data_IF_574427523868
#
_entry.id   IF_574427523868
#
_cell.length_a   1.000
_cell.length_b   1.000
_cell.length_c   1.000
_cell.angle_alpha   90.00
_cell.angle_beta   90.00
_cell.angle_gamma   90.00
#
_symmetry.space_group_name_H-M   'P 1'
#
loop_
_entity.id
_entity.type
_entity.pdbx_description
1 polymer ?
#
# COMPACT_ATOMS: atom_id res chain seq x y z
N UNK A 1 80.06 32.51 -2.73
CA UNK A 1 79.08 33.78 -2.45
C UNK A 1 77.08 33.20 -3.16
N UNK A 2 76.79 32.60 -1.96
CA UNK A 2 75.50 31.94 -2.16
C UNK A 2 74.23 32.85 -1.86
N UNK A 3 73.31 33.11 -2.49
CA UNK A 3 72.16 33.62 -2.74
C UNK A 3 71.02 32.85 -2.48
N UNK A 4 70.67 32.69 -1.51
CA UNK A 4 69.13 32.37 -0.83
C UNK A 4 67.94 32.68 -2.05
N UNK A 5 67.16 31.92 -2.44
CA UNK A 5 66.08 32.20 -2.83
C UNK A 5 65.17 31.93 -1.97
N UNK A 6 64.23 32.87 -1.41
CA UNK A 6 62.99 32.37 -0.32
C UNK A 6 62.11 32.17 -1.43
N UNK A 7 61.18 30.45 -1.04
CA UNK A 7 60.36 29.89 -2.03
C UNK A 7 59.11 30.56 -0.71
N UNK A 8 58.28 31.60 -1.40
CA UNK A 8 56.96 31.50 -0.72
C UNK A 8 56.21 30.60 -1.11
N UNK A 9 55.58 29.46 -0.20
CA UNK A 9 54.21 28.84 -0.67
C UNK A 9 53.14 29.28 -0.14
N UNK A 10 52.23 29.83 -0.77
CA UNK A 10 50.80 30.15 -0.82
C UNK A 10 49.88 29.24 -0.48
N UNK A 11 49.64 28.92 0.60
CA UNK A 11 48.60 28.08 0.83
C UNK A 11 47.14 28.60 0.60
N UNK A 12 46.58 27.84 -0.66
CA UNK A 12 45.47 27.81 -1.25
C UNK A 12 44.61 27.11 -0.17
N UNK A 13 43.92 27.56 1.13
CA UNK A 13 42.90 26.74 1.57
C UNK A 13 41.31 26.90 0.64
N UNK A 14 40.87 25.32 0.47
CA UNK A 14 39.85 24.90 0.29
C UNK A 14 38.89 25.39 1.24
N UNK A 15 37.81 26.18 0.93
CA UNK A 15 36.90 25.92 1.99
C UNK A 15 35.90 24.89 1.03
N UNK A 16 36.04 24.09 1.81
CA UNK A 16 34.63 22.96 1.81
C UNK A 16 33.45 23.40 2.39
N UNK A 17 32.87 24.18 1.53
CA UNK A 17 31.21 24.53 1.98
C UNK A 17 30.67 23.39 2.18
N UNK A 18 30.36 23.01 3.41
CA UNK A 18 29.29 21.65 4.15
C UNK A 18 27.71 22.78 3.56
N UNK A 19 27.51 22.10 2.46
CA UNK A 19 25.74 22.77 2.49
C UNK A 19 25.07 21.85 3.48
N UNK A 20 24.10 22.48 3.97
CA UNK A 20 23.12 21.94 5.56
C UNK A 20 22.45 21.32 5.16
N UNK A 21 22.42 19.86 5.96
CA UNK A 21 21.63 18.43 6.23
C UNK A 21 20.23 19.27 6.80
N UNK A 22 19.90 20.52 6.50
CA UNK A 22 18.26 20.64 7.12
C UNK A 22 17.44 20.46 5.91
N UNK A 23 18.04 21.13 4.61
CA UNK A 23 17.28 21.17 3.42
C UNK A 23 16.31 20.07 3.64
N UNK A 24 17.58 18.75 3.18
CA UNK A 24 16.78 17.44 3.19
C UNK A 24 15.73 17.06 4.58
N UNK A 25 15.84 17.70 5.29
CA UNK A 25 15.10 17.05 6.68
C UNK A 25 13.31 18.29 6.35
N UNK A 26 13.63 19.17 6.16
CA UNK A 26 12.20 19.98 5.63
C UNK A 26 11.69 19.33 4.86
N UNK A 27 12.21 19.29 3.93
CA UNK A 27 11.43 18.25 2.71
C UNK A 27 10.37 17.16 2.81
N UNK A 28 11.22 16.53 4.06
CA UNK A 28 10.77 14.95 4.22
C UNK A 28 9.54 15.82 5.04
N UNK A 29 9.50 16.97 6.22
CA UNK A 29 8.97 17.28 6.73
C UNK A 29 7.45 18.11 6.00
N UNK A 30 7.93 18.54 4.76
CA UNK A 30 6.63 18.95 4.75
C UNK A 30 6.05 18.06 3.54
N UNK A 31 6.13 16.42 3.28
CA UNK A 31 5.72 16.08 2.75
C UNK A 31 4.87 14.96 3.51
N UNK A 32 5.24 14.95 4.86
CA UNK A 32 4.29 14.32 5.85
C UNK A 32 3.16 15.38 5.92
N UNK A 33 3.38 16.35 6.44
CA UNK A 33 1.98 17.65 6.60
C UNK A 33 1.11 17.49 5.14
N UNK A 34 1.92 17.31 3.58
CA UNK A 34 0.64 17.11 3.05
C UNK A 34 -0.30 15.80 3.07
N UNK A 35 0.21 14.80 3.55
CA UNK A 35 -0.84 13.55 4.27
C UNK A 35 -1.97 14.37 5.18
N UNK A 36 -2.79 14.80 5.23
CA UNK A 36 -3.70 15.89 5.93
C UNK A 36 -4.07 14.33 7.05
N UNK A 37 -3.80 14.68 7.51
CA UNK A 37 -4.59 13.57 8.84
C UNK A 37 -6.11 13.77 9.07
N UNK A 38 -7.27 13.72 7.88
CA UNK A 38 -7.64 13.60 8.50
C UNK A 38 -8.86 12.50 8.83
N UNK A 39 -9.48 13.40 10.42
CA UNK A 39 -9.92 12.99 11.23
C UNK A 39 -10.69 11.59 10.71
N UNK A 40 -10.52 10.36 11.12
CA UNK A 40 -11.18 9.11 10.73
C UNK A 40 -12.52 9.47 11.34
N UNK A 41 -13.55 9.35 10.23
CA UNK A 41 -14.93 9.78 10.82
C UNK A 41 -15.01 8.58 12.07
N UNK A 42 -16.45 8.53 13.01
CA UNK A 42 -16.47 8.20 14.00
C UNK A 42 -16.65 6.77 13.30
N UNK A 43 -16.18 5.35 13.95
CA UNK A 43 -16.80 3.89 13.55
C UNK A 43 -18.16 3.67 13.45
N UNK A 44 -18.65 3.53 12.17
CA UNK A 44 -20.25 3.28 11.80
C UNK A 44 -20.72 4.63 11.27
N UNK A 45 -20.08 5.91 10.99
CA UNK A 45 -20.61 6.84 10.37
C UNK A 45 -20.10 6.97 8.96
N UNK A 46 -20.95 6.81 8.14
CA UNK A 46 -21.53 6.67 6.54
C UNK A 46 -22.08 7.47 5.97
N UNK A 47 -21.73 8.37 4.74
CA UNK A 47 -20.69 8.33 3.71
C UNK A 47 -19.35 8.58 4.52
N UNK A 48 -17.83 7.66 4.28
CA UNK A 48 -17.09 7.89 4.35
C UNK A 48 -16.63 8.09 2.89
N UNK A 49 -15.37 9.29 3.31
CA UNK A 49 -14.53 9.93 2.11
C UNK A 49 -13.44 9.97 2.44
N UNK A 50 -12.35 9.89 1.56
CA UNK A 50 -10.59 9.81 1.73
C UNK A 50 -10.28 9.74 0.33
N UNK A 51 -8.91 9.79 0.56
CA UNK A 51 -7.76 10.20 -0.82
C UNK A 51 -7.25 8.79 -0.10
N UNK A 52 -7.16 7.79 -0.89
CA UNK A 52 -6.12 6.72 -1.36
C UNK A 52 -4.83 6.82 -1.82
N UNK A 53 -4.13 5.73 -1.70
CA UNK A 53 -2.20 6.01 -1.67
C UNK A 53 -2.10 6.51 -3.40
N UNK A 54 -3.28 6.29 -4.20
CA UNK A 54 -3.04 6.89 -5.25
C UNK A 54 -3.52 8.02 -5.92
N UNK A 55 -3.84 8.77 -4.94
CA UNK A 55 -4.14 10.41 -4.58
C UNK A 55 -5.73 10.01 -5.00
N UNK A 56 -6.37 9.50 -4.89
CA UNK A 56 -7.96 9.32 -5.65
C UNK A 56 -8.93 9.57 -4.41
N UNK A 57 -9.54 10.54 -4.65
CA UNK A 57 -11.17 10.43 -3.89
C UNK A 57 -12.08 9.24 -4.27
N UNK A 58 -11.48 8.43 -3.28
CA UNK A 58 -12.70 7.11 -3.04
C UNK A 58 -13.93 7.66 -1.87
N UNK A 59 -15.27 7.19 -2.06
CA UNK A 59 -16.29 7.40 -1.30
C UNK A 59 -16.97 6.40 -0.96
N UNK A 60 -17.11 5.96 0.24
CA UNK A 60 -17.73 4.70 0.66
C UNK A 60 -19.28 5.08 1.22
N UNK A 61 -20.20 4.89 0.68
CA UNK A 61 -21.57 5.03 0.82
C UNK A 61 -22.27 4.44 2.06
N UNK A 62 -21.44 3.07 2.58
CA UNK A 62 -21.54 2.01 3.44
C UNK A 62 -20.58 1.07 3.41
N UNK A 63 -20.86 0.18 4.79
CA UNK A 63 -19.73 -0.15 5.23
C UNK A 63 -19.17 -1.56 4.22
N UNK A 64 -18.19 -1.47 3.72
CA UNK A 64 -18.02 -2.96 2.26
C UNK A 64 -18.22 -4.53 3.53
N UNK A 65 -19.43 -5.51 2.49
CA UNK A 65 -19.39 -6.55 2.94
C UNK A 65 -18.96 -7.47 2.52
N UNK A 66 -18.68 -6.75 0.83
CA UNK A 66 -17.62 -8.08 0.07
C UNK A 66 -16.86 -7.51 -0.95
N UNK A 67 -15.64 -7.88 0.33
CA UNK A 67 -14.21 -7.44 -0.06
C UNK A 67 -13.20 -8.06 -0.94
N UNK A 68 -12.51 -7.47 -1.78
CA UNK A 68 -11.52 -8.24 -2.53
C UNK A 68 -10.40 -7.64 -1.69
N UNK A 69 -9.46 -8.89 -1.65
CA UNK A 69 -8.08 -8.80 -0.59
C UNK A 69 -7.36 -8.85 -2.53
N UNK A 70 -6.90 -7.47 -3.21
CA UNK A 70 -5.73 -8.01 -3.86
C UNK A 70 -4.18 -7.06 -3.93
N UNK A 71 -3.98 -7.81 -2.01
CA UNK A 71 -2.91 -7.28 -1.43
C UNK A 71 -2.43 -8.73 -0.49
N UNK A 72 -1.34 -8.60 0.28
CA UNK A 72 -1.31 -9.91 1.01
C UNK A 72 -2.44 -9.90 2.44
N UNK A 73 -2.95 -10.43 2.34
CA UNK A 73 -4.17 -10.41 3.40
C UNK A 73 -3.80 -10.74 5.14
N UNK A 74 -2.72 -11.20 5.31
CA UNK A 74 -2.42 -10.46 6.32
C UNK A 74 -2.04 -9.13 7.22
N UNK A 75 -2.03 -8.40 5.90
CA UNK A 75 -2.03 -7.23 6.68
C UNK A 75 -3.17 -6.68 6.85
N UNK A 76 -4.49 -6.97 5.61
CA UNK A 76 -5.91 -6.92 5.79
C UNK A 76 -6.61 -7.48 7.21
N UNK A 77 -5.70 -8.76 8.13
CA UNK A 77 -5.86 -9.12 9.01
C UNK A 77 -5.47 -8.65 10.47
N UNK A 78 -4.77 -8.03 10.41
CA UNK A 78 -3.73 -6.95 11.27
C UNK A 78 -4.72 -5.99 11.77
N UNK A 79 -5.56 -5.42 10.82
CA UNK A 79 -5.92 -3.64 11.17
C UNK A 79 -7.79 -4.28 11.09
N UNK A 80 -7.77 -5.28 10.23
CA UNK A 80 -9.34 -5.44 10.56
C UNK A 80 -9.84 -6.66 11.68
N UNK A 81 -8.87 -7.42 11.95
CA UNK A 81 -8.99 -8.72 12.74
C UNK A 81 -9.60 -9.56 12.44
N UNK A 82 -10.30 -10.48 13.14
CA UNK A 82 -10.87 -12.21 12.42
C UNK A 82 -12.01 -11.60 11.79
N UNK A 83 -12.86 -10.78 12.68
CA UNK A 83 -14.54 -10.43 11.71
C UNK A 83 -14.03 -9.51 10.67
N UNK A 84 -13.45 -9.34 10.00
CA UNK A 84 -13.15 -8.57 8.79
C UNK A 84 -12.79 -9.51 7.71
N UNK A 85 -12.38 -10.99 8.35
CA UNK A 85 -11.97 -12.14 7.10
C UNK A 85 -13.42 -12.51 7.35
N UNK A 86 -14.34 -12.21 7.46
CA UNK A 86 -15.85 -12.88 7.23
C UNK A 86 -16.50 -11.93 5.71
N UNK A 87 -15.75 -10.96 5.91
CA UNK A 87 -16.16 -10.58 4.61
C UNK A 87 -15.26 -10.13 3.44
N UNK A 88 -14.92 -11.60 3.26
CA UNK A 88 -13.49 -11.31 1.78
C UNK A 88 -14.34 -12.37 1.65
N UNK A 89 -14.27 -11.87 -0.16
CA UNK A 89 -15.05 -12.81 -0.97
C UNK A 89 -14.23 -13.24 -1.84
N UNK A 90 -12.63 -13.11 -1.94
CA UNK A 90 -11.24 -13.39 -2.91
C UNK A 90 -10.46 -12.61 -2.21
N UNK A 91 -9.03 -13.68 -2.95
CA UNK A 91 -7.59 -12.97 -2.13
C UNK A 91 -7.07 -13.24 -3.45
N UNK A 92 -5.73 -12.70 -3.62
CA UNK A 92 -4.96 -13.26 -3.91
C UNK A 92 -3.92 -13.94 -3.44
N UNK A 93 -3.52 -15.28 -4.22
CA UNK A 93 -3.05 -15.79 -3.10
C UNK A 93 -1.51 -16.25 -3.69
N UNK A 94 -1.28 -16.09 -4.83
CA UNK A 94 0.57 -15.42 -5.01
C UNK A 94 1.41 -16.92 -4.31
N UNK A 95 1.10 -18.20 -4.93
CA UNK A 95 1.76 -19.31 -4.56
C UNK A 95 1.87 -19.49 -2.93
N UNK A 96 1.08 -18.85 -2.12
CA UNK A 96 1.70 -18.88 -0.74
C UNK A 96 1.69 -19.79 0.51
N UNK A 97 0.66 -21.14 -0.39
CA UNK A 97 0.58 -22.23 0.33
C UNK A 97 2.07 -22.83 -0.56
N UNK A 98 3.05 -22.86 -1.50
CA UNK A 98 4.26 -23.39 -1.65
C UNK A 98 5.56 -22.31 -1.78
N UNK A 99 5.49 -21.03 -1.43
CA UNK A 99 6.63 -20.11 -1.71
C UNK A 99 6.94 -19.94 0.04
N UNK A 100 5.92 -19.85 0.66
CA UNK A 100 5.76 -19.28 2.25
C UNK A 100 5.21 -20.46 2.71
N UNK A 101 5.30 -21.74 2.64
CA UNK A 101 4.70 -23.17 3.02
C UNK A 101 4.33 -22.54 4.83
N UNK A 102 5.63 -22.24 5.36
CA UNK A 102 5.56 -22.02 7.24
C UNK A 102 4.35 -20.93 7.68
N UNK A 103 4.69 -20.08 6.82
CA UNK A 103 3.43 -18.95 7.01
C UNK A 103 1.95 -19.13 6.52
N UNK A 104 1.83 -20.05 5.73
CA UNK A 104 1.06 -20.44 5.25
C UNK A 104 0.14 -21.46 6.14
N UNK A 105 0.88 -22.60 6.42
CA UNK A 105 0.51 -23.42 7.28
C UNK A 105 0.42 -22.51 8.97
N UNK A 106 0.59 -21.75 9.87
CA UNK A 106 0.45 -20.82 10.84
C UNK A 106 -0.82 -20.38 10.51
N UNK A 107 -1.08 -19.56 9.68
CA UNK A 107 -2.19 -18.44 9.32
C UNK A 107 -3.33 -19.78 8.88
N UNK A 108 -3.34 -20.70 8.24
CA UNK A 108 -4.64 -21.44 8.00
C UNK A 108 -4.86 -22.47 9.05
N UNK A 109 -3.87 -22.76 9.87
CA UNK A 109 -4.41 -23.54 11.26
C UNK A 109 -4.99 -22.48 12.15
N UNK A 110 -4.99 -21.12 12.17
CA UNK A 110 -5.69 -20.30 13.28
C UNK A 110 -6.42 -20.38 12.48
N UNK A 111 -6.74 -19.80 11.22
CA UNK A 111 -7.92 -19.10 10.17
C UNK A 111 -8.18 -20.32 9.20
N UNK A 112 -9.05 -21.23 9.30
CA UNK A 112 -9.26 -22.13 8.66
C UNK A 112 -9.33 -22.07 7.34
N UNK A 113 -10.83 -20.92 7.47
CA UNK A 113 -11.34 -20.58 6.55
C UNK A 113 -10.96 -19.40 5.27
N UNK A 114 -9.47 -19.48 5.77
CA UNK A 114 -8.91 -18.73 4.76
C UNK A 114 -8.32 -20.11 3.41
N UNK A 115 -8.76 -20.99 3.97
CA UNK A 115 -8.33 -22.10 2.43
C UNK A 115 -9.59 -22.15 1.98
N UNK A 116 -10.95 -21.84 2.03
CA UNK A 116 -12.00 -21.74 1.15
C UNK A 116 -12.10 -20.23 0.58
N UNK A 117 -11.80 -19.23 0.98
CA UNK A 117 -11.35 -17.91 0.09
C UNK A 117 -10.96 -18.00 -1.32
N UNK A 118 -12.03 -17.88 -2.45
CA UNK A 118 -11.17 -18.11 -3.83
C UNK A 118 -10.05 -17.26 -4.33
N UNK A 119 -8.95 -18.11 -5.34
CA UNK A 119 -7.91 -17.18 -5.67
C UNK A 119 -8.61 -16.63 -6.67
N UNK A 120 -8.06 -15.13 -6.81
CA UNK A 120 -8.36 -14.06 -7.65
C UNK A 120 -7.36 -13.41 -8.66
N UNK A 121 -6.13 -14.59 -8.59
CA UNK A 121 -4.77 -14.61 -9.33
C UNK A 121 -3.61 -14.15 -8.92
N UNK A 122 -2.82 -13.82 -9.48
CA UNK A 122 -1.43 -13.90 -8.22
C UNK A 122 -1.38 -12.27 -8.73
N UNK A 123 -0.16 -12.13 -7.65
CA UNK A 123 0.32 -10.25 -7.18
C UNK A 123 1.70 -10.62 -8.37
N UNK A 124 2.45 -11.72 -7.92
CA UNK A 124 3.40 -11.80 -8.82
C UNK A 124 3.51 -11.68 -10.50
N UNK A 125 2.63 -12.10 -10.96
CA UNK A 125 2.16 -12.71 -12.28
C UNK A 125 1.13 -11.25 -12.81
N UNK A 126 0.71 -10.17 -11.80
CA UNK A 126 0.28 -9.03 -12.27
C UNK A 126 -0.91 -9.44 -12.93
N UNK A 127 -1.73 -10.66 -12.96
CA UNK A 127 -3.03 -11.15 -13.79
C UNK A 127 -3.98 -11.20 -12.85
N UNK A 128 -4.91 -10.06 -12.59
CA UNK A 128 -6.47 -9.99 -11.88
C UNK A 128 -7.06 -11.10 -12.75
N UNK A 129 -7.91 -12.05 -12.31
CA UNK A 129 -8.81 -12.90 -13.29
C UNK A 129 -10.35 -11.77 -13.16
N UNK A 130 -10.05 -11.05 -14.12
CA UNK A 130 -11.49 -10.45 -13.87
C UNK A 130 -12.53 -10.69 -13.71
N UNK A 131 -13.00 -11.33 -14.42
CA UNK A 131 -14.46 -12.35 -14.81
C UNK A 131 -14.93 -13.14 -13.01
N UNK A 132 -14.13 -13.64 -12.79
CA UNK A 132 -13.83 -14.32 -11.61
C UNK A 132 -13.94 -13.23 -10.78
N UNK A 133 -13.19 -11.99 -10.29
CA UNK A 133 -13.63 -10.53 -9.61
C UNK A 133 -14.92 -10.54 -9.48
N UNK A 134 -15.91 -9.94 -10.86
CA UNK A 134 -16.81 -9.56 -10.88
C UNK A 134 -18.10 -10.58 -10.75
N UNK A 135 -17.85 -12.01 -11.09
CA UNK A 135 -18.59 -12.92 -10.66
C UNK A 135 -18.76 -13.14 -9.17
N UNK A 136 -17.94 -12.55 -8.14
CA UNK A 136 -17.95 -12.45 -6.91
C UNK A 136 -18.83 -11.65 -5.99
N UNK A 137 -19.41 -10.13 -7.52
CA UNK A 137 -19.74 -9.73 -6.67
C UNK A 137 -19.00 -8.56 -5.61
N UNK A 138 -18.20 -8.65 -5.32
CA UNK A 138 -17.84 -7.31 -4.85
C UNK A 138 -18.22 -5.73 -4.17
N UNK A 139 -18.65 -5.53 -3.08
CA UNK A 139 -18.54 -3.68 -3.26
C UNK A 139 -17.38 -2.80 -2.90
N UNK A 140 -16.14 -3.95 -2.44
CA UNK A 140 -14.80 -2.81 -2.45
C UNK A 140 -14.09 -4.26 -2.87
N UNK A 141 -13.05 -3.48 -3.39
CA UNK A 141 -11.38 -3.86 -3.54
C UNK A 141 -10.24 -3.37 -2.79
N UNK A 142 -9.50 -3.79 -2.31
CA UNK A 142 -8.24 -3.14 -1.76
C UNK A 142 -7.24 -3.84 -2.63
N UNK A 143 -6.17 -2.90 -2.88
CA UNK A 143 -5.23 -3.15 -4.03
C UNK A 143 -4.05 -2.47 -3.93
N UNK A 144 -2.55 -2.78 -3.65
CA UNK A 144 -1.74 -2.28 -3.55
C UNK A 144 -1.28 -1.16 -5.22
N UNK A 145 -0.48 -0.13 -4.65
CA UNK A 145 -0.14 0.43 -5.52
C UNK A 145 0.72 0.13 -7.17
N UNK A 146 0.96 -0.68 -6.68
CA UNK A 146 2.12 -1.78 -7.92
C UNK A 146 1.10 -2.37 -8.57
N UNK A 147 0.35 -3.08 -8.39
CA UNK A 147 -0.66 -3.74 -8.71
C UNK A 147 -1.72 -3.00 -9.50
N UNK A 148 -2.14 -1.52 -8.70
CA UNK A 148 -3.34 -0.61 -9.51
C UNK A 148 -2.15 0.00 -10.81
N UNK A 149 -0.91 0.39 -10.74
CA UNK A 149 -0.42 0.59 -11.97
C UNK A 149 -0.21 -0.41 -13.04
N UNK A 150 0.25 -1.40 -13.04
CA UNK A 150 -0.26 -3.01 -13.86
C UNK A 150 -1.23 -2.75 -14.12
N UNK A 151 -2.54 -2.62 -13.54
CA UNK A 151 -3.87 -3.13 -14.39
C UNK A 151 -4.95 -1.86 -14.68
N UNK A 152 -4.39 -0.95 -14.62
CA UNK A 152 -5.42 0.12 -14.57
C UNK A 152 -6.50 -0.04 -15.80
N UNK A 153 -6.44 -0.20 -16.55
CA UNK A 153 -7.32 -0.61 -17.85
C UNK A 153 -8.50 -1.90 -17.15
N UNK A 154 -8.38 -2.49 -16.08
CA UNK A 154 -8.80 -3.41 -15.46
C UNK A 154 -9.68 -2.91 -14.36
N UNK A 155 -8.97 -2.23 -13.83
CA UNK A 155 -9.43 -1.25 -12.71
C UNK A 155 -10.44 -0.12 -13.35
N UNK A 156 -10.48 0.36 -14.29
CA UNK A 156 -11.66 0.86 -14.63
C UNK A 156 -13.01 -0.04 -15.14
N UNK A 157 -12.73 -1.23 -15.56
CA UNK A 157 -13.99 -2.12 -16.00
C UNK A 157 -14.92 -2.81 -14.30
N UNK A 158 -13.80 -2.74 -13.02
CA UNK A 158 -14.30 -2.89 -12.15
C UNK A 158 -14.99 -1.78 -11.07
N UNK A 159 -14.97 -1.08 -11.69
CA UNK A 159 -15.30 0.82 -11.01
C UNK A 159 -16.65 0.55 -11.89
N UNK A 160 -16.54 1.10 -13.35
CA UNK A 160 -17.72 0.28 -14.11
C UNK A 160 -18.84 -0.38 -13.73
N UNK A 161 -18.69 -1.85 -13.11
CA UNK A 161 -19.15 -2.60 -12.01
C UNK A 161 -19.35 -2.01 -10.65
N UNK A 162 -19.52 -1.29 -10.55
CA UNK A 162 -19.45 -0.84 -9.01
C UNK A 162 -18.81 -1.22 -8.29
N UNK A 163 -17.59 -1.42 -8.23
CA UNK A 163 -16.13 -1.83 -7.31
C UNK A 163 -15.37 -0.98 -7.32
N UNK A 164 -15.68 -0.74 -5.83
CA UNK A 164 -15.34 0.56 -5.01
C UNK A 164 -13.58 0.18 -4.73
N UNK A 165 -12.34 0.53 -5.79
CA UNK A 165 -11.23 0.39 -5.56
C UNK A 165 -10.63 1.05 -4.47
N UNK A 166 -9.51 0.26 -3.63
CA UNK A 166 -9.06 1.41 -2.79
C UNK A 166 -7.75 0.74 -2.79
N UNK A 167 -7.07 2.11 -3.19
CA UNK A 167 -4.80 1.63 -3.29
C UNK A 167 -4.58 2.07 -1.70
N UNK A 168 -3.66 1.13 -1.27
CA UNK A 168 -3.06 1.02 -0.15
C UNK A 168 -1.68 0.80 -0.53
N UNK A 169 -0.81 0.67 0.41
CA UNK A 169 0.55 -0.07 -0.11
C UNK A 169 1.12 -1.27 0.50
N UNK A 170 1.74 -1.74 -0.17
CA UNK A 170 2.52 -2.94 -0.03
C UNK A 170 3.46 -3.30 1.11
N UNK A 171 4.46 -1.90 0.90
CA UNK A 171 5.77 -1.27 1.68
C UNK A 171 5.63 -0.94 3.04
N UNK A 172 4.39 -0.11 3.18
CA UNK A 172 4.44 1.12 4.18
C UNK A 172 5.02 0.64 5.38
N UNK A 173 5.87 1.74 5.81
CA UNK A 173 6.45 1.07 6.90
C UNK A 173 5.73 2.40 7.98
N UNK A 174 4.60 2.41 7.66
CA UNK A 174 3.86 2.85 8.67
C UNK A 174 2.32 2.13 8.91
N UNK A 175 1.82 2.03 10.16
CA UNK A 175 0.75 1.52 9.86
C UNK A 175 -0.32 2.09 9.68
N UNK A 176 -0.13 3.11 10.08
CA UNK A 176 -1.72 4.43 9.14
C UNK A 176 -1.58 4.24 7.66
N UNK A 177 -0.51 3.83 7.22
CA UNK A 177 -0.92 3.88 5.74
C UNK A 177 -1.49 2.60 4.89
N UNK A 178 -1.48 1.67 5.90
CA UNK A 178 -2.71 0.19 5.42
C UNK A 178 -3.92 0.78 6.08
N UNK A 179 -4.19 1.40 7.05
CA UNK A 179 -5.67 1.81 7.33
C UNK A 179 -6.21 2.75 7.29
N UNK A 180 -6.88 2.94 6.22
CA UNK A 180 -7.98 3.84 5.70
C UNK A 180 -9.73 4.18 6.62
#
# INVERSE_FOLDING_TARGET
MLTRRTLLLSAAAASLAMLPFASFAAEAAAGEAALGQAALPPAGSWPVTFKDLAGRTVILTQEPQRIIVANYIQNFMLVGGRDALKRVVGMTQDHWESTRMGEYQVFTTAYPELKSIPSIGGFHDDILNSEKIIALKPDAMIINRTQFAANTQRIEVFERAGIRVIVTDYHAMKLENHVL
#
